data_IF_760018598510
#
_entry.id   IF_760018598510
#
_cell.length_a   1.000
_cell.length_b   1.000
_cell.length_c   1.000
_cell.angle_alpha   90.00
_cell.angle_beta   90.00
_cell.angle_gamma   90.00
#
_symmetry.space_group_name_H-M   'P 1'
#
loop_
_entity.id
_entity.type
_entity.pdbx_description
1 polymer ?
#
# COMPACT_ATOMS: atom_id res chain seq x y z
N UNK A 1 8.15 -25.09 -12.23
CA UNK A 1 8.15 -25.60 -11.33
C UNK A 1 9.78 -24.47 -10.80
N UNK A 2 9.68 -24.16 -9.33
CA UNK A 2 10.48 -22.96 -8.78
C UNK A 2 11.06 -23.57 -7.81
N UNK A 3 12.50 -23.54 -7.27
CA UNK A 3 13.42 -23.78 -5.87
C UNK A 3 13.53 -22.55 -4.95
N UNK A 4 13.12 -23.21 -3.72
CA UNK A 4 12.67 -22.25 -2.62
C UNK A 4 14.29 -22.63 -1.81
N UNK A 5 14.78 -21.79 -0.90
CA UNK A 5 15.83 -22.23 0.21
C UNK A 5 15.35 -21.24 0.97
N UNK A 6 14.86 -21.61 2.63
CA UNK A 6 14.78 -20.78 3.46
C UNK A 6 15.05 -21.04 4.71
N UNK A 7 14.87 -19.93 5.47
CA UNK A 7 15.54 -19.96 7.22
C UNK A 7 14.43 -20.37 7.72
N UNK A 8 14.20 -21.03 8.90
CA UNK A 8 13.06 -20.65 9.62
C UNK A 8 13.71 -20.26 11.99
N UNK A 9 12.62 -20.04 11.93
CA UNK A 9 12.55 -19.54 13.52
C UNK A 9 12.46 -21.08 14.30
N UNK A 10 12.76 -20.90 15.50
CA UNK A 10 12.23 -21.91 16.39
C UNK A 10 10.90 -22.99 16.11
N UNK A 11 10.07 -21.95 15.80
CA UNK A 11 8.31 -22.27 15.42
C UNK A 11 8.12 -22.99 14.62
N UNK A 12 9.28 -22.70 13.52
CA UNK A 12 9.19 -23.40 12.28
C UNK A 12 9.16 -22.11 10.90
N UNK A 13 8.51 -21.15 11.74
CA UNK A 13 8.16 -19.77 10.85
C UNK A 13 8.75 -19.06 9.48
N UNK A 14 8.58 -18.95 8.59
CA UNK A 14 9.73 -18.73 7.52
C UNK A 14 9.88 -17.43 7.85
N UNK A 15 11.40 -17.15 8.26
CA UNK A 15 11.64 -15.54 8.42
C UNK A 15 12.64 -15.42 7.36
N UNK A 16 13.35 -16.29 6.48
CA UNK A 16 14.18 -15.70 5.22
C UNK A 16 13.82 -16.75 4.14
N UNK A 17 13.69 -15.99 2.59
CA UNK A 17 13.46 -17.13 1.64
C UNK A 17 14.39 -16.13 0.21
N UNK A 18 15.03 -17.14 -0.26
CA UNK A 18 15.18 -17.35 -1.54
C UNK A 18 15.26 -18.21 -2.65
N UNK A 19 14.73 -17.72 -3.58
CA UNK A 19 14.16 -18.76 -4.63
C UNK A 19 13.82 -18.02 -6.16
N UNK A 20 13.93 -19.13 -7.04
CA UNK A 20 13.55 -18.53 -8.39
C UNK A 20 12.91 -19.40 -9.22
N UNK A 21 12.53 -19.63 -10.46
CA UNK A 21 12.03 -20.57 -11.38
C UNK A 21 13.23 -21.30 -11.42
N UNK A 22 13.31 -22.29 -11.58
CA UNK A 22 14.59 -24.06 -11.95
C UNK A 22 15.18 -23.45 -13.21
N UNK A 23 14.93 -22.74 -13.72
CA UNK A 23 15.70 -22.58 -15.09
C UNK A 23 16.61 -21.61 -15.24
N UNK A 24 16.31 -20.55 -14.13
CA UNK A 24 16.98 -19.07 -14.24
C UNK A 24 17.71 -19.08 -12.85
N UNK A 25 17.01 -19.68 -11.66
CA UNK A 25 17.75 -19.83 -10.43
C UNK A 25 18.94 -19.81 -10.10
N UNK A 26 20.11 -19.06 -9.55
CA UNK A 26 21.24 -20.19 -9.09
C UNK A 26 21.60 -20.17 -7.57
N UNK A 27 22.01 -21.10 -7.28
CA UNK A 27 22.18 -21.76 -6.17
C UNK A 27 22.58 -20.36 -5.37
N UNK A 28 22.06 -20.22 -4.12
CA UNK A 28 22.43 -19.41 -3.20
C UNK A 28 23.92 -19.67 -2.84
N UNK A 29 24.98 -18.72 -2.44
CA UNK A 29 26.14 -18.41 -1.79
C UNK A 29 25.98 -18.46 -0.55
N UNK A 30 25.10 -18.19 0.35
CA UNK A 30 24.81 -18.99 1.96
C UNK A 30 23.97 -20.22 1.91
N UNK A 31 24.22 -20.30 3.11
CA UNK A 31 23.39 -21.79 3.64
C UNK A 31 22.30 -21.57 4.38
N UNK A 32 21.18 -22.53 3.68
CA UNK A 32 19.93 -22.08 4.26
C UNK A 32 19.27 -23.71 4.37
N UNK A 33 18.58 -23.63 5.57
CA UNK A 33 18.01 -24.47 6.76
C UNK A 33 17.71 -25.66 6.37
N UNK A 34 16.66 -25.08 4.72
CA UNK A 34 15.77 -26.18 4.21
C UNK A 34 15.75 -25.68 2.84
N UNK A 35 15.55 -26.80 1.86
CA UNK A 35 15.31 -27.12 0.58
C UNK A 35 14.28 -27.24 0.08
N UNK A 36 13.44 -26.46 -0.59
CA UNK A 36 11.86 -27.47 -1.71
C UNK A 36 11.92 -26.90 -2.94
N UNK A 37 11.33 -28.12 -4.10
CA UNK A 37 10.80 -27.70 -5.29
C UNK A 37 9.25 -27.69 -5.14
N UNK A 38 9.31 -26.58 -5.35
CA UNK A 38 7.37 -26.09 -5.15
C UNK A 38 7.15 -26.01 -6.52
N UNK A 39 5.87 -25.70 -6.96
CA UNK A 39 5.00 -25.35 -7.84
C UNK A 39 4.71 -23.41 -7.91
N UNK A 40 4.19 -22.60 -8.15
CA UNK A 40 4.29 -21.47 -8.74
C UNK A 40 3.43 -21.20 -8.23
N UNK A 41 2.50 -21.58 -7.66
CA UNK A 41 1.29 -21.43 -6.30
C UNK A 41 1.73 -20.89 -5.45
N UNK A 42 1.94 -21.90 -4.79
CA UNK A 42 3.03 -21.88 -3.55
C UNK A 42 3.92 -21.75 -3.77
N UNK A 43 4.96 -21.17 -4.75
CA UNK A 43 6.33 -20.14 -4.36
C UNK A 43 5.68 -18.47 -4.16
N UNK A 44 4.34 -18.48 -4.98
CA UNK A 44 3.32 -17.23 -4.53
C UNK A 44 3.03 -16.58 -3.34
N UNK A 45 2.44 -17.80 -2.79
CA UNK A 45 1.50 -18.12 -1.46
C UNK A 45 3.13 -18.55 -0.02
N UNK A 46 3.80 -18.31 -0.70
CA UNK A 46 5.09 -18.95 0.64
C UNK A 46 4.98 -18.64 1.63
N UNK A 47 4.13 -17.01 1.97
CA UNK A 47 4.07 -16.29 3.09
C UNK A 47 2.97 -16.90 4.04
N UNK A 48 2.51 -18.05 3.66
CA UNK A 48 1.59 -18.94 4.09
C UNK A 48 1.19 -20.51 4.50
N UNK A 49 2.69 -20.18 4.79
CA UNK A 49 3.51 -21.32 4.36
C UNK A 49 4.42 -21.23 5.96
N UNK A 50 4.65 -23.00 6.44
CA UNK A 50 5.82 -23.20 7.75
C UNK A 50 6.63 -24.31 7.25
N UNK A 51 7.43 -24.60 8.09
CA UNK A 51 7.81 -25.81 8.01
C UNK A 51 7.80 -26.83 9.17
N UNK A 52 6.81 -27.74 8.99
CA UNK A 52 6.68 -28.77 10.26
C UNK A 52 7.26 -29.99 10.15
N UNK A 53 8.51 -30.24 11.38
CA UNK A 53 9.15 -31.66 10.64
C UNK A 53 10.22 -31.72 9.49
N UNK A 54 10.36 -30.69 9.51
CA UNK A 54 11.19 -31.01 7.59
C UNK A 54 10.51 -31.02 6.44
N UNK A 55 8.72 -30.40 6.55
CA UNK A 55 7.47 -30.45 5.58
C UNK A 55 7.01 -28.87 5.35
N UNK A 56 7.12 -28.80 4.18
CA UNK A 56 6.44 -27.24 4.35
C UNK A 56 4.86 -27.41 3.97
N UNK A 57 4.31 -26.86 5.36
CA UNK A 57 3.20 -26.99 5.58
C UNK A 57 1.99 -25.75 5.32
N UNK A 58 1.16 -25.71 4.52
CA UNK A 58 0.11 -24.86 4.63
C UNK A 58 -0.80 -24.07 6.01
N UNK A 59 -0.09 -23.31 6.45
CA UNK A 59 -0.55 -22.46 7.60
C UNK A 59 -0.64 -20.59 7.03
N UNK A 60 -1.51 -20.35 7.01
CA UNK A 60 -2.18 -19.11 7.04
C UNK A 60 -2.06 -18.41 7.83
N UNK A 61 -1.10 -17.76 8.11
CA UNK A 61 -1.01 -16.40 9.20
C UNK A 61 -1.93 -15.28 9.03
N UNK A 62 -2.73 -15.34 10.44
CA UNK A 62 -3.70 -14.19 10.16
C UNK A 62 -2.88 -12.86 9.38
N UNK A 63 -3.68 -12.06 8.67
CA UNK A 63 -2.90 -10.45 8.23
C UNK A 63 -2.57 -10.18 9.27
N UNK A 64 -1.39 -10.28 10.02
CA UNK A 64 -0.55 -8.94 10.52
C UNK A 64 -0.82 -7.70 9.54
N UNK A 65 -1.90 -7.01 10.58
CA UNK A 65 -1.98 -5.42 9.46
C UNK A 65 -0.94 -4.36 10.03
N UNK A 66 0.35 -5.34 9.28
CA UNK A 66 1.49 -4.07 9.31
C UNK A 66 1.36 -3.02 8.08
N UNK A 67 0.49 -2.34 7.98
CA UNK A 67 0.49 -1.10 7.88
C UNK A 67 1.74 -0.31 8.49
N UNK A 68 2.43 0.31 7.75
CA UNK A 68 3.79 0.74 7.83
C UNK A 68 3.40 2.06 8.84
N UNK A 69 4.20 2.35 10.07
CA UNK A 69 4.33 3.17 10.47
C UNK A 69 4.60 4.20 10.05
N UNK A 70 3.19 5.18 9.76
CA UNK A 70 2.87 6.37 9.30
C UNK A 70 4.07 7.38 9.75
N UNK A 71 4.67 7.71 9.39
CA UNK A 71 6.08 8.98 9.50
C UNK A 71 4.84 9.73 10.48
N UNK A 72 5.92 10.01 12.14
CA UNK A 72 5.30 10.85 12.56
C UNK A 72 4.39 12.08 12.18
N UNK A 73 3.29 12.28 12.07
CA UNK A 73 3.03 13.72 11.73
C UNK A 73 2.78 14.33 12.69
N UNK A 74 4.32 15.53 12.47
CA UNK A 74 4.24 16.47 14.06
C UNK A 74 2.82 17.12 14.04
N UNK A 75 2.50 17.65 14.97
CA UNK A 75 1.74 18.70 15.22
C UNK A 75 1.76 20.01 14.70
N UNK A 76 2.84 20.30 14.37
CA UNK A 76 3.42 21.07 13.45
C UNK A 76 2.94 21.32 12.42
N UNK A 77 3.10 19.41 11.11
CA UNK A 77 2.68 19.54 10.02
C UNK A 77 1.01 19.88 10.12
N UNK A 78 0.06 19.32 10.80
CA UNK A 78 -1.08 19.11 10.58
C UNK A 78 -1.55 20.61 11.09
N UNK A 79 -1.15 21.39 11.34
CA UNK A 79 -1.42 23.03 12.05
C UNK A 79 -1.08 23.97 10.66
N UNK A 80 0.51 23.70 9.83
CA UNK A 80 0.35 24.30 8.61
C UNK A 80 -0.78 23.72 7.79
N UNK A 81 -1.08 22.22 7.32
CA UNK A 81 -2.02 21.63 6.44
C UNK A 81 -2.55 22.79 6.87
N UNK A 82 -4.03 22.15 7.81
CA UNK A 82 -4.86 23.30 8.07
C UNK A 82 -4.62 24.41 7.65
N UNK A 83 -3.85 25.46 8.18
CA UNK A 83 -3.91 26.87 7.77
C UNK A 83 -3.97 26.78 5.89
N UNK A 84 -3.28 26.25 5.37
CA UNK A 84 -3.18 26.46 3.92
C UNK A 84 -4.73 25.91 3.10
N UNK A 85 -5.31 25.11 4.23
CA UNK A 85 -7.17 24.56 3.53
C UNK A 85 -7.67 25.26 3.71
N UNK A 86 -7.89 25.84 5.12
CA UNK A 86 -8.49 27.16 4.93
C UNK A 86 -8.51 28.43 4.50
N UNK A 87 -7.12 28.81 3.70
CA UNK A 87 -6.92 29.90 2.61
C UNK A 87 -8.07 29.53 1.62
N UNK A 88 -7.05 28.38 1.08
CA UNK A 88 -8.24 27.61 -0.01
C UNK A 88 -9.37 27.51 -0.22
N UNK A 89 -10.20 27.30 1.06
CA UNK A 89 -11.43 27.34 0.96
C UNK A 89 -12.27 28.51 1.07
N UNK A 90 -11.29 29.79 1.89
CA UNK A 90 -11.84 30.95 1.60
C UNK A 90 -11.54 32.00 0.01
N UNK A 91 -10.80 31.28 -0.53
CA UNK A 91 -10.30 31.63 -1.93
C UNK A 91 -11.64 30.98 -2.64
N UNK A 92 -12.01 30.00 -2.75
CA UNK A 92 -12.90 29.40 -3.50
C UNK A 92 -14.26 29.58 -3.12
N UNK A 93 -14.61 29.88 -1.83
CA UNK A 93 -15.80 30.36 -1.68
C UNK A 93 -15.67 31.97 -2.31
N UNK A 94 -15.03 32.91 -2.20
CA UNK A 94 -14.77 34.00 -2.91
C UNK A 94 -14.72 34.08 -4.43
N UNK A 95 -14.30 32.97 -4.88
CA UNK A 95 -14.37 32.73 -6.60
C UNK A 95 -15.82 32.44 -6.77
N UNK A 96 -16.20 31.52 -6.07
CA UNK A 96 -17.92 31.38 -6.10
C UNK A 96 -18.99 32.67 -6.24
N UNK A 97 -18.44 33.01 -4.61
CA UNK A 97 -19.58 34.01 -5.09
C UNK A 97 -19.47 35.20 -6.09
N UNK A 98 -18.56 35.43 -6.59
CA UNK A 98 -18.27 36.88 -7.47
C UNK A 98 -18.76 36.10 -8.90
N UNK A 99 -18.76 34.56 -9.39
CA UNK A 99 -19.45 33.90 -10.17
C UNK A 99 -20.99 34.07 -9.91
N UNK A 100 -21.22 33.64 -9.09
CA UNK A 100 -22.81 33.81 -8.54
C UNK A 100 -22.86 35.31 -8.84
N UNK A 101 -22.56 36.01 -8.46
CA UNK A 101 -22.84 37.08 -8.93
C UNK A 101 -22.91 37.49 -10.14
N UNK A 102 -21.64 37.80 -10.90
CA UNK A 102 -21.87 37.62 -12.42
C UNK A 102 -22.60 36.96 -13.33
N UNK A 103 -23.08 35.60 -13.19
CA UNK A 103 -24.22 34.85 -13.69
C UNK A 103 -25.61 35.74 -12.97
N UNK A 104 -25.86 36.47 -12.29
CA UNK A 104 -27.07 37.33 -11.12
C UNK A 104 -27.04 38.39 -12.47
N UNK A 105 -25.98 39.52 -12.52
CA UNK A 105 -26.26 40.35 -13.31
C UNK A 105 -26.63 40.50 -14.63
N UNK A 106 -25.62 39.62 -15.25
CA UNK A 106 -25.76 38.82 -16.23
C UNK A 106 -27.12 38.21 -17.03
N UNK A 107 -28.01 37.63 -15.61
CA UNK A 107 -29.68 37.30 -15.77
C UNK A 107 -30.52 38.27 -15.42
N UNK A 108 -30.30 39.56 -15.10
CA UNK A 108 -31.25 40.45 -14.68
C UNK A 108 -31.01 41.37 -16.45
N UNK A 109 -30.07 41.55 -16.78
CA UNK A 109 -29.44 41.94 -17.98
C UNK A 109 -30.81 41.85 -19.10
N UNK A 110 -30.78 40.18 -18.92
CA UNK A 110 -31.46 39.28 -20.35
C UNK A 110 -32.62 39.62 -20.04
N UNK A 111 -33.16 39.34 -18.33
CA UNK A 111 -34.61 39.86 -18.24
C UNK A 111 -35.36 41.22 -18.10
N UNK A 112 -34.59 41.68 -17.66
CA UNK A 112 -34.86 43.36 -17.39
C UNK A 112 -35.24 44.35 -18.64
N UNK A 113 -34.33 43.64 -19.79
CA UNK A 113 -34.72 44.23 -20.92
C UNK A 113 -35.59 44.55 -21.87
N UNK A 114 -36.79 44.40 -21.67
CA UNK A 114 -38.19 44.23 -21.59
C UNK A 114 -39.04 45.21 -20.92
N UNK A 115 -38.66 46.18 -21.17
CA UNK A 115 -39.88 47.27 -21.29
C UNK A 115 -39.38 48.49 -22.78
#
# INVERSE_FOLDING_TARGET
MYKIWLNTDAEGNIIETYGGFVEFVLPPDKEYDYFFEVDGKTFKDIGNYQVIDGDLVYSPKEPEDTEPPLPPTTLESLAEENKELKSRLELAEKENQMNAFAIMELAEIILGGGM
#
